data_IF_794502165251
#
_entry.id   IF_794502165251
#
_cell.length_a   1.000
_cell.length_b   1.000
_cell.length_c   1.000
_cell.angle_alpha   90.00
_cell.angle_beta   90.00
_cell.angle_gamma   90.00
#
_symmetry.space_group_name_H-M   'P 1'
#
loop_
_entity.id
_entity.type
_entity.pdbx_description
1 polymer ?
#
# COMPACT_ATOMS: atom_id res chain seq x y z
N UNK A 1 -13.67 1.72 -57.67
CA UNK A 1 -12.57 1.01 -56.31
C UNK A 1 -12.21 2.30 -55.65
N UNK A 2 -13.05 2.42 -54.24
CA UNK A 2 -12.21 3.35 -53.36
C UNK A 2 -12.31 2.53 -51.96
N UNK A 3 -10.92 2.83 -51.39
CA UNK A 3 -10.42 2.65 -50.15
C UNK A 3 -11.05 3.73 -49.15
N UNK A 4 -11.65 3.39 -48.31
CA UNK A 4 -12.00 3.69 -46.81
C UNK A 4 -11.25 3.42 -45.98
N UNK A 5 -10.93 4.31 -45.41
CA UNK A 5 -9.79 4.09 -43.56
C UNK A 5 -10.59 4.99 -42.83
N UNK A 6 -11.00 4.00 -41.74
CA UNK A 6 -11.76 4.54 -40.58
C UNK A 6 -10.73 4.54 -39.21
N UNK A 7 -10.53 5.64 -38.65
CA UNK A 7 -9.72 5.17 -37.54
C UNK A 7 -10.52 5.09 -36.54
N UNK A 8 -10.10 4.19 -35.89
CA UNK A 8 -10.54 2.69 -34.76
C UNK A 8 -10.38 4.32 -33.08
N UNK A 9 -12.09 4.06 -32.91
CA UNK A 9 -12.18 4.95 -31.72
C UNK A 9 -10.82 4.31 -30.66
N UNK A 10 -10.14 5.46 -30.30
CA UNK A 10 -9.34 5.37 -28.81
C UNK A 10 -10.02 4.91 -27.92
N UNK A 11 -10.49 3.60 -27.77
CA UNK A 11 -11.06 3.02 -26.50
C UNK A 11 -10.32 4.02 -25.09
N UNK A 12 -11.22 4.96 -24.31
CA UNK A 12 -10.66 5.26 -23.14
C UNK A 12 -9.52 4.61 -22.04
N UNK A 13 -8.99 4.70 -21.71
CA UNK A 13 -7.67 4.21 -20.22
C UNK A 13 -8.95 3.61 -19.47
N UNK A 14 -8.21 2.82 -18.46
CA UNK A 14 -9.41 1.96 -17.42
C UNK A 14 -9.24 3.28 -16.65
N UNK A 15 -10.20 3.65 -15.81
CA UNK A 15 -9.91 4.74 -14.29
C UNK A 15 -9.15 4.37 -13.13
N UNK A 16 -8.20 4.09 -12.69
CA UNK A 16 -7.51 3.14 -12.22
C UNK A 16 -7.27 4.20 -10.39
N UNK A 17 -6.76 3.43 -9.68
CA UNK A 17 -6.13 4.13 -8.35
C UNK A 17 -5.03 4.42 -7.89
N UNK A 18 -4.50 4.93 -7.12
CA UNK A 18 -3.17 5.25 -6.66
C UNK A 18 -2.82 5.60 -5.00
N UNK A 19 -1.70 5.41 -4.10
CA UNK A 19 -1.40 5.46 -3.21
C UNK A 19 0.06 5.79 -3.07
N UNK A 20 0.55 7.38 -2.10
CA UNK A 20 1.90 7.07 -1.75
C UNK A 20 2.54 6.13 -0.74
N UNK A 21 3.57 5.92 -1.06
CA UNK A 21 4.15 5.38 0.37
C UNK A 21 5.61 5.38 0.41
N UNK A 22 5.80 6.02 2.06
CA UNK A 22 6.70 6.86 1.95
C UNK A 22 7.46 5.99 3.14
N UNK A 23 9.15 5.85 3.51
CA UNK A 23 9.81 5.45 4.69
C UNK A 23 10.53 6.35 5.59
N UNK A 24 9.87 6.72 6.75
CA UNK A 24 10.50 7.45 7.64
C UNK A 24 10.83 6.50 8.60
N UNK A 25 12.28 6.78 9.11
CA UNK A 25 13.19 6.33 10.00
C UNK A 25 13.58 7.43 11.39
N UNK A 26 13.10 7.43 12.41
CA UNK A 26 13.61 8.43 13.47
C UNK A 26 14.60 7.88 14.91
N UNK A 27 14.95 8.26 15.20
CA UNK A 27 15.57 7.83 16.72
C UNK A 27 17.35 6.95 15.92
N UNK A 28 17.38 6.80 14.86
CA UNK A 28 18.95 6.69 14.67
C UNK A 28 18.90 6.87 13.36
N UNK A 29 20.21 7.19 12.78
CA UNK A 29 20.27 7.11 11.07
C UNK A 29 20.49 5.39 10.69
N UNK A 30 20.21 4.80 9.42
CA UNK A 30 20.54 3.76 9.19
C UNK A 30 20.35 3.70 7.21
N UNK A 31 21.20 2.97 6.42
CA UNK A 31 21.13 2.90 5.25
C UNK A 31 20.67 1.72 4.88
N UNK A 32 19.70 0.80 5.73
CA UNK A 32 19.07 -0.24 5.88
C UNK A 32 17.67 0.09 5.00
N UNK A 33 17.52 -1.22 4.43
CA UNK A 33 16.08 -0.95 3.28
C UNK A 33 15.27 -1.60 4.26
N UNK A 34 13.70 -1.14 4.09
CA UNK A 34 12.69 -2.07 4.67
C UNK A 34 11.78 -2.29 3.55
N UNK A 35 11.44 -3.82 3.57
CA UNK A 35 11.01 -4.42 2.69
C UNK A 35 8.97 -4.02 3.16
N UNK A 36 8.38 -3.59 2.15
CA UNK A 36 7.13 -3.60 2.35
C UNK A 36 6.17 -4.38 1.43
N UNK A 37 4.99 -5.00 1.50
CA UNK A 37 4.22 -6.18 0.07
C UNK A 37 2.85 -4.97 0.89
N UNK A 38 1.92 -5.05 -0.20
CA UNK A 38 0.60 -5.06 -0.62
C UNK A 38 -0.26 -6.00 -1.12
N UNK A 39 -1.48 -6.26 -0.59
CA UNK A 39 -2.45 -6.84 -1.74
C UNK A 39 -3.50 -5.93 -1.44
N UNK A 40 -4.03 -5.37 -2.74
CA UNK A 40 -5.23 -4.66 -3.03
C UNK A 40 -6.09 -6.05 -3.39
N UNK A 41 -7.85 -5.80 -3.18
CA UNK A 41 -8.19 -6.86 -3.31
C UNK A 41 -9.45 -5.78 -3.59
N UNK A 42 -10.18 -6.24 -4.90
CA UNK A 42 -11.72 -5.91 -5.35
C UNK A 42 -12.95 -6.61 -4.43
N UNK A 43 -13.82 -5.64 -4.71
CA UNK A 43 -15.33 -7.09 -4.80
C UNK A 43 -15.14 -7.92 -6.04
N UNK A 44 -15.24 -7.95 -6.71
CA UNK A 44 -14.72 -8.78 -7.89
C UNK A 44 -13.74 -10.26 -7.51
N UNK A 45 -13.34 -9.67 -6.32
CA UNK A 45 -12.07 -10.96 -6.27
C UNK A 45 -10.75 -10.97 -6.94
N UNK A 46 -10.77 -9.87 -7.98
CA UNK A 46 -9.59 -9.33 -8.48
C UNK A 46 -8.86 -9.24 -7.24
N UNK A 47 -7.24 -9.49 -7.50
CA UNK A 47 -6.38 -9.29 -6.61
C UNK A 47 -4.87 -8.68 -7.16
N UNK A 48 -4.48 -7.62 -6.56
CA UNK A 48 -3.33 -7.36 -7.20
C UNK A 48 -2.28 -7.06 -5.83
N UNK A 49 -1.38 -7.52 -5.85
CA UNK A 49 0.28 -7.55 -5.08
C UNK A 49 1.85 -7.29 -5.71
N UNK A 50 2.17 -6.90 -4.39
CA UNK A 50 3.50 -6.20 -4.95
C UNK A 50 4.41 -5.76 -3.73
N UNK A 51 5.44 -5.69 -3.93
CA UNK A 51 6.65 -5.73 -2.83
C UNK A 51 7.56 -4.98 -3.40
N UNK A 52 7.87 -4.13 -2.48
CA UNK A 52 9.13 -2.79 -2.55
C UNK A 52 10.13 -2.67 -1.16
N UNK A 53 10.98 -2.41 -2.02
CA UNK A 53 12.09 -1.89 -0.53
C UNK A 53 12.41 -0.53 -0.73
N UNK A 54 12.59 0.36 0.59
CA UNK A 54 12.67 1.48 0.82
C UNK A 54 13.63 1.78 1.94
N UNK A 55 14.35 2.82 1.85
CA UNK A 55 15.63 3.35 2.53
C UNK A 55 14.82 4.31 3.61
N UNK A 56 15.33 4.75 4.73
CA UNK A 56 14.80 6.41 5.13
C UNK A 56 14.82 7.34 4.04
N UNK A 57 13.43 7.94 4.44
CA UNK A 57 13.16 9.38 3.49
C UNK A 57 12.90 8.30 2.00
N UNK A 58 12.83 7.31 1.61
CA UNK A 58 12.62 7.39 0.13
C UNK A 58 10.82 7.13 0.22
N UNK A 59 10.46 7.09 -1.06
CA UNK A 59 8.98 7.79 -1.31
C UNK A 59 8.96 6.73 -2.73
N UNK A 60 7.46 6.22 -3.10
CA UNK A 60 7.08 5.85 -4.21
C UNK A 60 5.36 6.24 -4.56
N UNK A 61 5.38 5.70 -5.59
CA UNK A 61 3.94 6.12 -6.25
C UNK A 61 3.80 4.11 -6.64
N UNK A 62 2.36 4.13 -5.78
CA UNK A 62 1.74 2.67 -6.59
C UNK A 62 0.94 2.79 -7.13
N UNK A 63 0.78 2.86 -8.10
CA UNK A 63 -0.67 2.99 -8.92
C UNK A 63 -1.22 1.93 -9.78
N UNK A 64 -2.17 2.52 -10.91
CA UNK A 64 -2.51 1.28 -11.54
C UNK A 64 -3.63 0.31 -10.65
N UNK A 65 -4.17 0.27 -10.04
CA UNK A 65 -4.80 -0.44 -8.44
C UNK A 65 -5.68 -0.24 -9.12
N UNK A 66 -6.59 -1.54 -9.05
CA UNK A 66 -8.04 -1.65 -9.55
C UNK A 66 -8.83 -0.21 -8.54
N UNK A 67 -9.92 0.36 -8.98
CA UNK A 67 -10.78 1.17 -8.13
C UNK A 67 -11.38 0.49 -6.83
N UNK A 68 -11.88 1.16 -6.27
CA UNK A 68 -12.92 0.52 -5.13
C UNK A 68 -12.15 -1.17 -4.00
N UNK A 69 -10.93 -0.96 -4.78
CA UNK A 69 -9.73 -2.16 -4.00
C UNK A 69 -9.74 -1.38 -1.95
N UNK A 70 -9.75 -2.48 -1.63
CA UNK A 70 -9.04 -2.54 -0.33
C UNK A 70 -7.86 -2.85 -0.09
N UNK A 71 -6.23 -2.14 0.19
CA UNK A 71 -5.29 -2.90 0.26
C UNK A 71 -4.89 -2.70 1.54
N UNK A 72 -4.21 -3.82 1.69
CA UNK A 72 -3.21 -4.37 3.17
C UNK A 72 -1.75 -4.11 2.71
N UNK A 73 -1.73 -3.48 3.70
CA UNK A 73 0.07 -2.94 3.55
C UNK A 73 0.37 -3.23 4.66
N UNK A 74 1.93 -4.21 4.43
CA UNK A 74 2.40 -4.73 5.75
C UNK A 74 4.03 -4.11 5.57
N UNK A 75 4.65 -3.44 6.74
CA UNK A 75 6.44 -3.65 6.82
C UNK A 75 7.00 -4.64 7.41
N UNK A 76 7.80 -5.54 6.68
CA UNK A 76 8.72 -6.88 6.99
C UNK A 76 9.87 -6.71 8.40
N UNK A 77 9.08 -7.58 9.06
CA UNK A 77 10.22 -7.10 10.75
C UNK A 77 12.14 -6.43 9.96
N UNK A 78 12.30 -5.53 10.57
CA UNK A 78 13.40 -4.65 10.24
C UNK A 78 13.90 -4.45 11.73
N UNK A 79 14.58 -5.30 12.19
CA UNK A 79 15.55 -4.84 13.22
C UNK A 79 16.91 -4.31 13.07
N UNK A 80 17.07 -3.43 13.78
CA UNK A 80 18.42 -2.26 13.74
C UNK A 80 18.85 -2.85 15.09
N UNK A 81 20.63 -3.41 15.65
CA UNK A 81 21.10 -3.81 16.56
C UNK A 81 21.40 -2.50 17.57
N UNK A 82 20.31 -2.81 18.67
CA UNK A 82 20.81 -2.06 20.02
C UNK A 82 19.58 -1.24 19.99
N UNK A 83 18.45 -1.32 19.19
CA UNK A 83 17.43 -0.55 19.12
C UNK A 83 16.08 -1.06 19.29
N UNK A 84 15.06 -0.62 20.11
CA UNK A 84 13.74 -1.24 19.85
C UNK A 84 13.12 -0.83 18.81
N UNK A 85 12.31 -1.83 18.26
CA UNK A 85 11.32 -1.15 16.94
C UNK A 85 9.97 -0.96 17.47
N UNK A 86 9.57 0.16 17.03
CA UNK A 86 8.08 0.24 16.52
C UNK A 86 7.51 0.65 15.39
N UNK A 87 6.48 0.75 15.12
CA UNK A 87 5.95 0.88 13.53
C UNK A 87 4.44 1.76 13.90
N UNK A 88 4.44 2.73 13.12
CA UNK A 88 3.35 3.30 13.37
C UNK A 88 2.88 3.77 11.68
N UNK A 89 1.48 3.92 11.60
CA UNK A 89 1.07 4.41 10.02
C UNK A 89 0.02 5.60 9.90
N UNK A 90 0.48 6.37 10.21
CA UNK A 90 0.05 7.68 9.52
C UNK A 90 -0.62 7.21 8.16
N UNK A 91 -2.09 7.61 8.22
CA UNK A 91 -2.92 8.28 6.76
C UNK A 91 -3.19 9.52 6.48
N UNK A 92 -2.90 9.74 5.73
CA UNK A 92 -3.52 11.54 5.33
C UNK A 92 -4.45 12.36 6.11
N UNK A 93 -5.75 11.79 6.59
CA UNK A 93 -6.44 12.34 7.47
C UNK A 93 -6.61 11.90 8.66
N UNK A 94 -5.43 11.18 9.55
CA UNK A 94 -4.87 10.98 10.87
C UNK A 94 -3.61 11.41 11.54
N UNK A 95 -3.97 12.48 11.96
CA UNK A 95 -2.50 13.68 12.76
C UNK A 95 -2.44 13.07 14.20
N UNK A 96 -3.07 11.56 14.11
CA UNK A 96 -3.04 10.92 15.44
C UNK A 96 -3.22 9.46 15.70
N UNK A 97 -1.74 8.51 16.11
CA UNK A 97 -1.99 7.11 15.19
C UNK A 97 -3.32 6.32 16.21
N UNK A 98 -4.08 5.46 15.28
CA UNK A 98 -5.01 4.74 16.17
C UNK A 98 -4.00 3.54 16.94
N UNK A 99 -4.00 3.68 18.38
CA UNK A 99 -3.54 2.56 19.11
C UNK A 99 -4.40 1.03 18.82
N UNK A 100 -3.85 0.20 17.78
CA UNK A 100 -4.50 -1.32 17.76
C UNK A 100 -4.22 -1.71 19.33
N UNK A 101 -4.86 -2.10 19.70
CA UNK A 101 -4.96 -2.66 20.91
C UNK A 101 -4.16 -3.75 20.72
N UNK A 102 -3.20 -4.22 21.58
CA UNK A 102 -2.73 -5.94 21.10
C UNK A 102 -3.74 -6.79 21.95
N UNK A 103 -4.69 -7.19 21.36
CA UNK A 103 -6.04 -8.27 21.97
C UNK A 103 -6.78 -8.18 20.67
N UNK A 104 -6.46 -9.20 19.86
CA UNK A 104 -7.54 -9.88 19.17
C UNK A 104 -9.41 -10.11 19.37
N UNK A 105 -10.51 -9.48 18.83
CA UNK A 105 -11.65 -9.28 18.76
C UNK A 105 -11.85 -10.91 19.29
N UNK A 106 -12.01 -11.46 20.67
CA UNK A 106 -13.43 -12.71 20.68
C UNK A 106 -14.11 -12.97 19.74
N UNK A 107 -14.45 -13.28 18.64
CA UNK A 107 -15.85 -13.40 17.99
C UNK A 107 -16.74 -14.25 19.14
N UNK A 108 -17.82 -13.50 19.43
CA UNK A 108 -18.89 -13.98 20.33
C UNK A 108 -19.92 -14.20 19.11
N UNK A 109 -20.40 -15.37 18.90
CA UNK A 109 -21.27 -15.16 17.97
C UNK A 109 -22.84 -15.04 18.99
N UNK A 110 -23.70 -13.94 18.67
CA UNK A 110 -25.06 -13.86 19.04
C UNK A 110 -26.06 -14.93 18.93
N UNK A 111 -26.30 -15.52 19.67
CA UNK A 111 -28.04 -16.68 19.63
C UNK A 111 -28.79 -15.83 18.56
#
# INVERSE_FOLDING_TARGET
MYNKYTKEAVKPAPKTGSFALEKKVTGTQTDKEFEFTWVCRNEDNSIVRNTAKLKNGQKILVDNLPLESTCQIAEKTASIPGYKHSLTWPTNEEKTPRKYPEHSPTWTKST
#
